data_IF_955603366994
#
_entry.id   IF_955603366994
#
_cell.length_a   1.000
_cell.length_b   1.000
_cell.length_c   1.000
_cell.angle_alpha   90.00
_cell.angle_beta   90.00
_cell.angle_gamma   90.00
#
_symmetry.space_group_name_H-M   'P 1'
#
loop_
_entity.id
_entity.type
_entity.pdbx_description
1 polymer ?
#
# COMPACT_ATOMS: atom_id res chain seq x y z
N UNK A 1 21.09 24.99 -45.15
CA UNK A 1 20.10 23.55 -45.20
C UNK A 1 19.72 23.17 -43.86
N UNK A 2 18.15 23.52 -44.34
CA UNK A 2 16.97 22.87 -43.04
C UNK A 2 17.34 21.29 -43.50
N UNK A 3 17.77 21.05 -42.19
CA UNK A 3 17.86 19.45 -41.55
C UNK A 3 16.34 18.93 -41.27
N UNK A 4 15.68 18.54 -41.32
CA UNK A 4 14.33 18.20 -41.19
C UNK A 4 14.72 17.18 -40.20
N UNK A 5 13.53 17.39 -39.24
CA UNK A 5 13.85 16.08 -37.76
C UNK A 5 13.23 14.68 -38.54
N UNK A 6 14.23 13.61 -38.37
CA UNK A 6 13.40 12.68 -38.64
C UNK A 6 12.41 12.26 -37.20
N UNK A 7 11.07 11.35 -37.80
CA UNK A 7 10.34 10.61 -37.28
C UNK A 7 10.10 9.93 -36.20
N UNK A 8 11.76 9.31 -36.01
CA UNK A 8 12.49 8.56 -34.97
C UNK A 8 12.57 9.37 -34.02
N UNK A 9 12.86 10.97 -33.70
CA UNK A 9 13.53 11.41 -32.94
C UNK A 9 12.68 11.28 -31.38
N UNK A 10 11.05 11.15 -31.70
CA UNK A 10 9.97 10.83 -30.49
C UNK A 10 10.78 9.72 -29.87
N UNK A 11 11.14 8.41 -30.24
CA UNK A 11 11.37 7.20 -29.89
C UNK A 11 12.56 7.50 -29.03
N UNK A 12 13.96 8.24 -29.72
CA UNK A 12 15.08 8.73 -29.06
C UNK A 12 14.65 9.47 -28.21
N UNK A 13 14.14 10.32 -27.99
CA UNK A 13 13.29 10.83 -26.68
C UNK A 13 12.78 10.57 -25.53
N UNK A 14 12.21 8.55 -25.88
CA UNK A 14 11.39 8.17 -25.36
C UNK A 14 12.74 7.20 -24.39
N UNK A 15 13.57 6.70 -25.21
CA UNK A 15 14.80 6.30 -24.55
C UNK A 15 15.15 6.40 -23.88
N UNK A 16 15.34 7.95 -23.38
CA UNK A 16 16.10 8.72 -22.60
C UNK A 16 15.50 8.96 -21.12
N UNK A 17 14.45 8.37 -20.87
CA UNK A 17 13.75 7.63 -19.24
C UNK A 17 13.78 9.35 -18.47
N UNK A 18 13.97 9.25 -17.47
CA UNK A 18 14.19 10.68 -16.49
C UNK A 18 15.30 11.66 -17.08
N UNK A 19 15.74 11.49 -17.77
CA UNK A 19 17.34 12.38 -18.21
C UNK A 19 16.50 12.76 -19.97
N UNK A 20 15.06 13.19 -19.90
CA UNK A 20 14.33 13.68 -21.06
C UNK A 20 14.80 14.84 -21.26
N UNK A 21 15.47 15.34 -22.43
CA UNK A 21 15.38 16.94 -22.97
C UNK A 21 15.46 17.16 -23.95
N UNK A 22 14.70 18.07 -24.73
CA UNK A 22 15.34 18.68 -26.37
C UNK A 22 16.71 18.79 -26.79
N UNK A 23 17.30 19.10 -25.79
CA UNK A 23 19.08 19.55 -26.16
C UNK A 23 19.48 18.69 -26.24
N UNK A 24 19.34 16.79 -25.51
CA UNK A 24 19.75 15.78 -25.74
C UNK A 24 19.86 15.21 -27.22
N UNK A 25 18.37 15.33 -27.78
CA UNK A 25 17.77 14.75 -29.46
C UNK A 25 18.14 16.05 -29.88
N UNK A 26 18.43 17.52 -29.74
CA UNK A 26 18.95 18.25 -30.72
C UNK A 26 20.24 17.65 -30.89
N UNK A 27 21.17 17.70 -29.93
CA UNK A 27 22.86 17.18 -30.22
C UNK A 27 22.77 15.88 -31.37
N UNK A 28 21.87 14.71 -30.73
CA UNK A 28 21.99 13.43 -31.60
C UNK A 28 21.65 13.73 -32.99
N UNK A 29 20.53 14.84 -33.14
CA UNK A 29 20.68 14.96 -34.70
C UNK A 29 20.98 16.10 -35.52
N UNK A 30 22.42 16.54 -34.78
CA UNK A 30 22.62 18.05 -35.10
C UNK A 30 22.00 18.70 -35.81
N UNK A 31 20.74 19.01 -34.94
CA UNK A 31 19.59 20.23 -35.07
C UNK A 31 19.66 21.29 -33.75
N UNK A 32 19.09 22.47 -33.94
CA UNK A 32 18.50 23.18 -32.88
C UNK A 32 17.82 22.94 -31.88
N UNK A 33 18.04 23.25 -30.98
CA UNK A 33 16.83 22.99 -29.80
C UNK A 33 15.64 23.57 -30.19
N UNK A 34 15.50 24.31 -30.50
CA UNK A 34 14.18 25.41 -30.98
C UNK A 34 13.83 24.71 -32.14
N UNK A 35 14.49 23.83 -32.84
CA UNK A 35 13.38 23.08 -34.09
C UNK A 35 12.67 21.81 -33.54
N UNK A 36 13.74 21.17 -32.31
CA UNK A 36 12.99 20.02 -31.62
C UNK A 36 11.85 20.41 -31.45
N UNK A 37 12.02 21.85 -30.58
CA UNK A 37 10.74 21.94 -29.53
C UNK A 37 9.42 22.15 -30.67
N UNK A 38 9.98 22.71 -31.56
CA UNK A 38 8.70 22.82 -32.77
C UNK A 38 8.12 21.60 -33.15
N UNK A 39 9.07 20.95 -33.35
CA UNK A 39 8.64 19.41 -33.71
C UNK A 39 7.87 18.61 -32.54
N UNK A 40 8.36 18.94 -31.45
CA UNK A 40 7.58 17.97 -30.25
C UNK A 40 5.92 19.04 -30.30
N UNK A 41 5.92 20.07 -30.38
CA UNK A 41 4.17 20.62 -30.00
C UNK A 41 4.13 20.52 -31.44
N UNK A 42 4.41 20.17 -32.65
CA UNK A 42 3.75 19.84 -33.90
C UNK A 42 3.30 18.82 -33.70
N UNK A 43 3.83 17.48 -33.16
CA UNK A 43 3.55 16.00 -33.22
C UNK A 43 2.81 15.55 -31.41
N UNK A 44 2.70 16.65 -30.59
CA UNK A 44 2.23 16.14 -29.52
C UNK A 44 2.82 15.42 -28.83
N UNK A 45 4.22 15.83 -28.53
CA UNK A 45 5.27 14.78 -28.10
C UNK A 45 4.68 14.78 -26.50
N UNK A 46 4.16 15.80 -25.54
CA UNK A 46 3.72 15.58 -24.30
C UNK A 46 2.03 14.84 -24.17
N UNK A 47 1.48 14.70 -24.92
CA UNK A 47 0.46 13.85 -25.18
C UNK A 47 0.40 12.92 -25.18
N UNK A 48 1.64 12.14 -26.45
CA UNK A 48 1.60 10.99 -26.29
C UNK A 48 2.38 9.91 -25.53
N UNK A 49 3.40 11.03 -24.59
CA UNK A 49 3.69 10.53 -23.46
C UNK A 49 2.92 10.01 -22.57
N UNK A 50 2.21 11.35 -21.97
CA UNK A 50 0.90 10.97 -21.03
C UNK A 50 0.26 9.84 -21.34
N UNK A 51 -0.30 9.60 -23.19
CA UNK A 51 -0.89 8.51 -23.21
C UNK A 51 -0.20 7.11 -23.49
N UNK A 52 1.24 6.88 -23.08
CA UNK A 52 1.88 5.68 -23.12
C UNK A 52 2.15 5.55 -21.74
N UNK A 53 2.06 6.55 -20.60
CA UNK A 53 2.44 6.39 -19.10
C UNK A 53 0.88 5.74 -18.82
N UNK A 54 0.01 6.26 -19.05
CA UNK A 54 -1.71 6.26 -18.81
C UNK A 54 -1.55 5.11 -19.01
N UNK A 55 -1.41 4.42 -20.18
CA UNK A 55 -1.42 2.62 -20.63
C UNK A 55 -0.32 2.07 -19.78
N UNK A 56 0.80 2.34 -19.47
CA UNK A 56 1.40 1.55 -18.63
C UNK A 56 0.59 1.18 -17.20
N UNK A 57 0.22 2.36 -16.69
CA UNK A 57 -0.57 2.47 -15.46
C UNK A 57 -1.60 1.70 -15.53
N UNK A 58 -2.74 1.48 -16.31
CA UNK A 58 -3.53 0.48 -16.53
C UNK A 58 -3.33 -0.78 -16.87
N UNK A 59 -2.49 -1.19 -17.66
CA UNK A 59 -2.04 -2.99 -17.44
C UNK A 59 -1.07 -2.85 -16.24
N UNK A 60 -0.55 -2.23 -15.65
CA UNK A 60 0.08 -2.18 -14.35
C UNK A 60 -0.85 -2.93 -13.34
N UNK A 61 -1.60 -2.16 -13.25
CA UNK A 61 -3.02 -2.09 -12.47
C UNK A 61 -3.97 -3.40 -12.90
N UNK A 62 -4.12 -3.55 -14.15
CA UNK A 62 -4.87 -5.03 -14.78
C UNK A 62 -4.00 -6.46 -14.40
N UNK A 63 -3.11 -6.05 -14.27
CA UNK A 63 -2.05 -7.74 -13.70
C UNK A 63 -2.21 -7.58 -12.36
N UNK A 64 -2.17 -6.15 -11.78
CA UNK A 64 -2.15 -6.84 -10.20
C UNK A 64 -3.74 -6.84 -9.40
N UNK A 65 -4.53 -7.18 -10.22
CA UNK A 65 -6.03 -7.05 -10.35
C UNK A 65 -5.90 -8.69 -10.38
N UNK A 66 -5.47 -9.46 -11.72
CA UNK A 66 -5.40 -10.71 -12.36
C UNK A 66 -4.28 -11.48 -11.22
N UNK A 67 -3.35 -11.26 -11.01
CA UNK A 67 -2.53 -11.92 -9.56
C UNK A 67 -3.45 -11.72 -8.35
N UNK A 68 -4.06 -10.76 -7.99
CA UNK A 68 -4.88 -10.89 -6.94
C UNK A 68 -6.03 -12.06 -7.11
N UNK A 69 -6.50 -12.37 -8.55
CA UNK A 69 -7.77 -12.92 -8.35
C UNK A 69 -7.18 -14.60 -8.61
N UNK A 70 -5.85 -14.88 -9.24
CA UNK A 70 -5.27 -16.17 -9.07
C UNK A 70 -5.37 -16.58 -8.01
N UNK A 71 -4.49 -15.49 -7.45
CA UNK A 71 -4.02 -15.79 -5.18
C UNK A 71 -5.50 -16.36 -4.66
N UNK A 72 -6.09 -16.14 -4.99
CA UNK A 72 -7.85 -15.82 -4.88
C UNK A 72 -8.48 -17.22 -4.63
N UNK A 73 -8.35 -17.43 -6.34
CA UNK A 73 -9.17 -18.80 -6.87
C UNK A 73 -7.94 -20.18 -5.90
N UNK A 74 -6.61 -19.95 -6.16
CA UNK A 74 -5.89 -20.86 -5.51
C UNK A 74 -6.09 -21.22 -4.25
N UNK A 75 -6.57 -19.98 -3.39
CA UNK A 75 -6.56 -19.73 -2.05
C UNK A 75 -7.85 -20.72 -1.69
N UNK A 76 -9.03 -20.25 -2.15
CA UNK A 76 -10.34 -20.69 -2.03
C UNK A 76 -10.18 -22.64 -2.50
N UNK A 77 -9.76 -23.01 -3.71
CA UNK A 77 -9.30 -24.50 -3.98
C UNK A 77 -8.77 -24.63 -2.28
N UNK A 78 -7.56 -24.16 -2.03
CA UNK A 78 -6.95 -24.97 -0.91
C UNK A 78 -8.03 -25.08 0.64
N UNK A 79 -8.64 -24.11 0.69
CA UNK A 79 -9.81 -24.26 1.70
C UNK A 79 -10.56 -25.26 1.20
N UNK A 80 -11.23 -25.55 -0.43
CA UNK A 80 -12.36 -26.58 -0.07
C UNK A 80 -11.87 -27.84 0.37
N UNK A 81 -10.60 -28.32 -0.26
CA UNK A 81 -9.57 -28.98 0.12
C UNK A 81 -9.91 -29.39 1.72
N UNK A 82 -9.32 -28.41 2.29
CA UNK A 82 -9.68 -28.72 3.83
C UNK A 82 -10.31 -28.66 4.29
N UNK A 83 -11.42 -28.18 4.31
CA UNK A 83 -13.08 -28.34 4.31
C UNK A 83 -13.72 -30.09 4.00
N UNK A 84 -13.22 -30.56 3.27
CA UNK A 84 -13.58 -31.98 2.92
C UNK A 84 -13.21 -32.85 3.26
N UNK A 85 -11.75 -32.58 4.12
CA UNK A 85 -11.29 -33.11 4.56
C UNK A 85 -11.36 -33.21 6.24
N UNK A 86 -11.67 -31.74 6.47
CA UNK A 86 -12.58 -31.92 7.82
C UNK A 86 -13.80 -32.47 8.61
N UNK A 87 -14.09 -33.10 7.38
CA UNK A 87 -15.74 -33.58 7.52
C UNK A 87 -15.53 -34.79 6.99
N UNK A 88 -14.52 -35.17 6.34
CA UNK A 88 -14.51 -37.12 6.44
C UNK A 88 -13.73 -37.02 7.30
N UNK A 89 -12.50 -36.48 8.12
CA UNK A 89 -12.37 -36.75 9.57
C UNK A 89 -13.55 -36.49 10.52
N UNK A 90 -14.40 -35.82 10.70
CA UNK A 90 -15.45 -35.61 11.53
C UNK A 90 -16.24 -37.26 11.68
N UNK A 91 -16.52 -37.72 10.45
CA UNK A 91 -17.49 -38.54 9.58
C UNK A 91 -16.83 -39.90 9.99
N UNK A 92 -15.80 -39.69 10.27
CA UNK A 92 -14.60 -41.84 10.31
C UNK A 92 -14.44 -41.73 11.66
N UNK A 93 -14.10 -40.58 12.54
CA UNK A 93 -14.05 -40.69 14.21
C UNK A 93 -15.27 -40.30 14.77
N UNK A 94 -15.97 -40.96 16.07
CA UNK A 94 -15.96 -41.01 16.78
C UNK A 94 -15.11 -39.77 17.80
N UNK A 95 -14.40 -38.35 17.68
CA UNK A 95 -14.36 -37.48 18.51
C UNK A 95 -13.34 -37.62 19.63
N UNK A 96 -11.91 -37.38 19.07
CA UNK A 96 -10.87 -36.52 20.56
C UNK A 96 -11.86 -35.73 20.90
N UNK A 97 -12.32 -34.63 20.32
CA UNK A 97 -13.23 -33.30 20.23
C UNK A 97 -13.67 -32.86 18.80
N UNK A 98 -15.26 -33.11 18.62
CA UNK A 98 -15.95 -32.76 17.42
C UNK A 98 -15.47 -30.52 17.85
N UNK A 99 -15.14 -30.26 18.76
CA UNK A 99 -14.82 -28.53 18.94
C UNK A 99 -13.43 -28.59 17.88
N UNK A 100 -12.42 -29.38 17.67
CA UNK A 100 -11.77 -28.89 16.82
C UNK A 100 -11.77 -29.35 15.50
N UNK A 101 -12.36 -29.76 15.04
CA UNK A 101 -13.18 -29.80 13.70
C UNK A 101 -13.88 -28.85 13.38
N UNK A 102 -14.70 -28.31 14.23
CA UNK A 102 -15.88 -27.25 14.46
C UNK A 102 -14.64 -26.24 14.12
N UNK A 103 -13.75 -25.55 14.96
CA UNK A 103 -12.79 -24.44 14.63
C UNK A 103 -12.03 -24.62 13.67
N UNK A 104 -12.09 -25.81 13.22
CA UNK A 104 -10.99 -25.92 11.64
C UNK A 104 -12.00 -25.12 10.37
N UNK A 105 -13.89 -25.68 10.71
CA UNK A 105 -14.91 -25.76 9.64
C UNK A 105 -14.84 -23.65 10.14
N UNK A 106 -14.74 -23.48 11.57
CA UNK A 106 -15.04 -21.58 11.36
C UNK A 106 -13.91 -20.71 11.02
N UNK A 107 -12.82 -20.90 10.89
CA UNK A 107 -11.71 -20.74 10.86
C UNK A 107 -11.49 -20.70 8.91
N UNK A 108 -12.35 -21.77 8.08
CA UNK A 108 -11.84 -21.78 6.83
C UNK A 108 -13.34 -20.76 6.28
N UNK A 109 -14.46 -21.31 7.49
CA UNK A 109 -15.64 -20.40 6.73
C UNK A 109 -15.27 -19.07 6.61
N UNK A 110 -14.55 -18.89 7.73
CA UNK A 110 -14.08 -16.87 7.88
C UNK A 110 -12.61 -16.54 6.81
N UNK A 111 -12.46 -17.33 6.72
CA UNK A 111 -11.02 -17.24 5.56
C UNK A 111 -11.87 -16.68 4.08
N UNK A 112 -13.02 -18.15 3.51
CA UNK A 112 -13.43 -17.90 2.99
C UNK A 112 -14.34 -16.72 2.66
N UNK A 113 -15.27 -16.18 3.02
CA UNK A 113 -15.65 -14.68 3.01
C UNK A 113 -14.70 -13.65 3.16
N UNK A 114 -13.74 -13.32 4.34
CA UNK A 114 -12.58 -12.50 3.81
C UNK A 114 -12.16 -12.60 2.17
N UNK A 115 -11.89 -13.78 1.66
CA UNK A 115 -11.43 -14.11 0.26
C UNK A 115 -12.59 -13.28 -0.81
N UNK A 116 -13.80 -13.45 -0.17
CA UNK A 116 -14.74 -12.92 -1.21
C UNK A 116 -15.28 -11.17 -0.97
N UNK A 117 -14.37 -10.46 -0.03
CA UNK A 117 -14.83 -9.44 0.31
C UNK A 117 -15.99 -9.22 1.34
N UNK A 118 -16.30 -10.03 1.99
CA UNK A 118 -17.04 -10.01 2.83
C UNK A 118 -16.29 -10.16 4.11
N UNK A 119 -16.90 -9.16 5.33
CA UNK A 119 -16.21 -8.41 6.47
C UNK A 119 -16.02 -9.96 7.45
N UNK A 120 -14.99 -10.63 7.53
CA UNK A 120 -15.30 -12.05 8.14
C UNK A 120 -15.53 -11.99 9.61
N UNK A 121 -15.05 -11.01 10.20
CA UNK A 121 -15.82 -10.66 11.46
C UNK A 121 -16.05 -9.02 11.72
N UNK A 122 -16.95 -9.52 12.70
CA UNK A 122 -17.70 -7.56 12.92
C UNK A 122 -16.70 -7.03 13.91
N UNK A 123 -15.24 -6.79 13.55
CA UNK A 123 -14.95 -5.28 13.99
C UNK A 123 -15.32 -4.37 13.32
N UNK A 124 -16.39 -3.98 13.02
CA UNK A 124 -17.20 -2.48 12.56
C UNK A 124 -16.05 -1.49 13.69
N UNK A 125 -14.38 -1.77 13.42
CA UNK A 125 -14.05 -0.44 13.54
C UNK A 125 -14.72 0.77 13.13
N UNK A 126 -15.40 1.25 13.46
CA UNK A 126 -16.42 2.48 13.07
C UNK A 126 -15.51 3.79 12.16
N UNK A 127 -15.38 3.62 10.90
CA UNK A 127 -14.51 4.54 10.52
C UNK A 127 -14.79 5.96 11.33
N UNK A 128 -15.38 6.54 11.87
CA UNK A 128 -15.64 7.32 12.88
C UNK A 128 -15.14 7.39 13.93
N UNK A 129 -15.20 6.05 14.58
CA UNK A 129 -14.57 5.76 16.16
C UNK A 129 -12.91 6.18 15.51
N UNK A 130 -12.17 5.58 14.58
CA UNK A 130 -10.79 5.38 14.69
C UNK A 130 -10.54 7.18 14.36
N UNK A 131 -11.41 7.37 13.08
CA UNK A 131 -11.41 8.73 13.11
C UNK A 131 -11.26 9.94 14.50
N UNK A 132 -12.16 9.75 15.14
CA UNK A 132 -12.57 10.47 16.43
C UNK A 132 -10.74 10.04 17.35
N UNK A 133 -10.67 9.00 17.01
CA UNK A 133 -9.58 8.77 18.31
C UNK A 133 -8.06 9.03 17.63
N UNK A 134 -8.26 9.76 16.42
CA UNK A 134 -6.99 10.07 15.63
C UNK A 134 -7.26 11.46 15.86
N UNK A 135 -8.52 12.44 15.53
CA UNK A 135 -8.87 12.93 16.02
C UNK A 135 -9.20 13.66 17.62
N UNK A 136 -9.07 12.97 18.52
CA UNK A 136 -8.63 13.25 20.11
C UNK A 136 -7.26 13.15 20.41
N UNK A 137 -6.69 12.55 19.43
CA UNK A 137 -4.93 12.32 19.91
C UNK A 137 -4.26 13.80 18.99
N UNK A 138 -4.52 14.62 18.17
CA UNK A 138 -4.13 15.57 17.31
C UNK A 138 -5.13 16.70 17.88
N UNK A 139 -6.15 16.41 18.39
CA UNK A 139 -6.53 17.53 19.03
C UNK A 139 -6.64 17.93 20.69
N UNK A 140 -5.99 16.73 20.99
CA UNK A 140 -5.53 17.22 22.52
C UNK A 140 -4.71 18.33 22.99
N UNK A 141 -5.78 19.20 23.25
CA UNK A 141 -5.28 20.65 23.46
C UNK A 141 -4.87 20.45 24.58
N UNK A 142 -3.33 21.14 24.21
CA UNK A 142 -1.89 20.92 24.52
C UNK A 142 -2.31 21.65 26.18
N UNK A 143 -2.12 20.81 26.96
CA UNK A 143 -2.20 21.58 28.39
C UNK A 143 -1.17 22.38 28.86
N UNK A 144 -1.11 23.83 29.84
CA UNK A 144 -0.13 24.36 30.09
C UNK A 144 0.97 23.60 30.51
N UNK A 145 1.32 22.58 30.80
CA UNK A 145 2.40 21.54 30.97
C UNK A 145 2.81 21.59 29.65
N UNK A 146 2.24 21.44 28.35
CA UNK A 146 2.87 20.95 26.96
C UNK A 146 3.73 22.27 26.67
N UNK A 147 2.44 23.50 27.22
CA UNK A 147 3.19 24.88 26.43
C UNK A 147 4.43 25.02 26.92
N UNK A 148 4.16 24.71 28.80
CA UNK A 148 5.55 24.97 29.88
C UNK A 148 6.77 24.23 28.93
N UNK A 149 6.88 22.82 28.70
CA UNK A 149 7.66 22.70 27.94
C UNK A 149 8.13 22.83 26.83
N UNK A 150 7.60 23.34 25.99
CA UNK A 150 7.91 23.87 24.59
C UNK A 150 8.69 25.32 25.17
N UNK A 151 8.08 26.01 25.80
CA UNK A 151 8.50 27.39 26.12
C UNK A 151 9.90 27.25 26.66
N UNK A 152 10.08 26.63 27.51
CA UNK A 152 11.68 26.58 28.41
C UNK A 152 12.59 25.85 26.77
N UNK A 153 12.32 26.06 25.68
CA UNK A 153 13.16 25.42 24.90
C UNK A 153 13.49 23.95 25.33
N UNK A 154 13.07 22.85 24.16
CA UNK A 154 13.37 21.56 23.65
C UNK A 154 14.84 21.81 23.89
N UNK A 155 15.71 21.48 25.01
CA UNK A 155 17.09 20.90 25.03
C UNK A 155 17.14 19.94 23.09
N UNK A 156 18.22 20.70 22.27
CA UNK A 156 18.97 20.48 21.09
C UNK A 156 19.71 19.23 21.90
N UNK A 157 19.28 18.05 21.34
CA UNK A 157 20.30 16.99 21.41
C UNK A 157 21.05 16.72 20.58
N UNK A 158 21.91 17.08 21.04
CA UNK A 158 23.39 17.06 20.06
C UNK A 158 23.37 15.88 18.98
N UNK A 159 23.48 15.79 17.84
CA UNK A 159 23.72 14.73 16.85
C UNK A 159 25.08 13.47 18.04
N UNK A 160 24.42 12.65 18.07
CA UNK A 160 25.23 11.34 19.15
C UNK A 160 24.82 10.69 20.26
N UNK A 161 24.44 11.67 20.53
CA UNK A 161 23.70 11.43 22.23
C UNK A 161 22.74 10.19 22.20
N UNK A 162 23.30 9.17 22.92
CA UNK A 162 21.84 7.95 23.01
C UNK A 162 20.70 8.51 23.60
N UNK A 163 19.73 7.50 23.31
CA UNK A 163 18.40 7.61 23.55
C UNK A 163 18.52 7.12 25.41
N UNK A 164 17.46 7.70 26.40
CA UNK A 164 17.71 7.20 27.25
C UNK A 164 16.85 5.57 27.67
N UNK A 165 17.02 5.11 28.34
CA UNK A 165 16.37 3.83 28.19
C UNK A 165 14.81 3.87 28.70
N UNK A 166 14.28 3.62 28.23
CA UNK A 166 12.28 4.06 28.58
C UNK A 166 12.46 2.70 29.67
N UNK A 167 11.98 3.74 30.77
CA UNK A 167 12.24 2.82 32.08
C UNK A 167 10.51 1.96 31.82
N UNK A 168 10.54 1.15 32.32
CA UNK A 168 8.92 -0.04 31.98
C UNK A 168 8.51 0.76 33.20
N UNK A 169 7.11 1.37 32.85
CA UNK A 169 6.39 1.52 33.83
C UNK A 169 5.63 0.26 34.70
N UNK A 170 5.90 0.24 35.78
CA UNK A 170 5.36 -0.93 36.84
C UNK A 170 3.54 -0.94 36.89
N UNK A 171 3.52 -1.53 35.89
CA UNK A 171 1.62 -1.54 36.20
C UNK A 171 1.44 -2.27 37.50
N UNK A 172 0.55 -1.29 38.15
CA UNK A 172 0.13 -1.43 39.56
C UNK A 172 -1.28 -2.46 38.97
N UNK A 173 -1.13 -3.84 39.35
CA UNK A 173 -2.35 -4.85 38.98
C UNK A 173 -3.20 -4.60 40.44
N UNK A 174 -4.09 -3.69 39.86
CA UNK A 174 -5.71 -3.52 40.80
C UNK A 174 -6.92 -4.99 40.70
N UNK A 175 -6.50 -5.87 41.06
CA UNK A 175 -7.48 -7.26 41.04
C UNK A 175 -8.81 -6.80 40.91
N UNK A 176 -9.97 -6.55 40.71
CA UNK A 176 -10.98 -7.18 41.33
C UNK A 176 -11.61 -8.18 41.69
N UNK A 177 -11.94 -8.54 43.16
CA UNK A 177 -12.36 -9.35 44.05
C UNK A 177 -13.08 -9.85 43.69
N UNK A 178 -13.93 -11.60 43.42
CA UNK A 178 -14.60 -12.17 43.96
C UNK A 178 -15.28 -11.99 45.00
N UNK A 179 -16.66 -12.27 45.04
CA UNK A 179 -17.85 -12.43 45.99
C UNK A 179 -18.79 -13.37 45.13
#
# INVERSE_FOLDING_TARGET
MHRKIPSDAFAFYMSLGAERSYQAVAAQYGVSKQAVAKAAIREGWAQRIQEVERKARQRTDEKAVETIEEMTARHLKALRVLMGRALQTLQAMPLGTAMEAARVIDIVIRQERVARGEPSDRQEINAEELMRKEHDLYLRRATDEDWERLGKGLPLREPGEAAPAVEEAEGDGDEPGVQ
#
